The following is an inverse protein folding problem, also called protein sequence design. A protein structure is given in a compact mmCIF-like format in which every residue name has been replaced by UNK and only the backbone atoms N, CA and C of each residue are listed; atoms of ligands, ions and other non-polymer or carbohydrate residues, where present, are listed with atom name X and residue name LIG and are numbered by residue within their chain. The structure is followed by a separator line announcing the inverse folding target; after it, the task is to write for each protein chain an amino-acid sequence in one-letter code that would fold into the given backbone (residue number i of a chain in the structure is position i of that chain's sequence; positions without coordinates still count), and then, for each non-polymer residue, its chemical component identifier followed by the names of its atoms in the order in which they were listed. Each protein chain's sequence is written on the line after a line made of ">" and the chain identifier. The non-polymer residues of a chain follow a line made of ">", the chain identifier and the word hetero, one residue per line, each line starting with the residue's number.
data_IF_681578923152
#
_entry.id   IF_681578923152
#
_cell.length_a   1.000
_cell.length_b   1.000
_cell.length_c   1.000
_cell.angle_alpha   90.00
_cell.angle_beta   90.00
_cell.angle_gamma   90.00
#
_symmetry.space_group_name_H-M   'P 1'
#
loop_
_entity.id
_entity.type
_entity.pdbx_description
1 polymer ?
#
# COMPACT_ATOMS: atom_id res chain seq x y z
N UNK A 1 -12.19 1.96 -8.47
CA UNK A 1 -13.33 2.01 -8.99
C UNK A 1 -13.60 0.02 -9.06
N UNK A 2 -12.72 -0.03 -10.38
CA UNK A 2 -12.61 -0.97 -10.91
C UNK A 2 -12.30 -2.41 -9.60
N UNK A 3 -11.10 -1.93 -8.95
CA UNK A 3 -11.05 -3.13 -7.80
C UNK A 3 -12.35 -3.37 -6.94
N UNK A 4 -13.10 -2.21 -6.71
CA UNK A 4 -14.17 -2.49 -5.86
C UNK A 4 -15.50 -3.37 -5.94
N UNK A 5 -15.53 -2.82 -7.68
CA UNK A 5 -16.82 -3.44 -8.20
C UNK A 5 -16.55 -5.07 -8.65
N UNK A 6 -15.63 -5.61 -8.99
CA UNK A 6 -14.86 -6.68 -9.25
C UNK A 6 -15.18 -7.82 -7.63
N UNK A 7 -14.94 -7.08 -6.79
CA UNK A 7 -14.65 -6.78 -5.29
C UNK A 7 -16.00 -7.15 -4.82
N UNK A 8 -17.27 -6.30 -5.33
CA UNK A 8 -18.67 -6.59 -5.05
C UNK A 8 -19.33 -7.96 -5.80
N UNK A 9 -18.83 -8.03 -7.06
CA UNK A 9 -18.63 -9.60 -8.02
C UNK A 9 -18.60 -10.53 -6.94
N UNK A 10 -17.59 -10.90 -6.42
CA UNK A 10 -16.96 -11.58 -5.26
C UNK A 10 -17.90 -12.00 -3.91
N UNK A 11 -18.34 -10.58 -3.65
CA UNK A 11 -19.95 -10.82 -2.55
C UNK A 11 -20.87 -11.54 -2.94
N UNK A 12 -21.62 -10.93 -4.02
CA UNK A 12 -23.00 -11.70 -4.72
C UNK A 12 -22.66 -12.76 -5.08
N UNK A 13 -21.52 -13.02 -5.48
CA UNK A 13 -21.28 -14.70 -6.17
C UNK A 13 -21.54 -15.60 -4.36
N UNK A 14 -20.71 -15.04 -3.27
CA UNK A 14 -21.09 -16.15 -2.26
C UNK A 14 -22.61 -16.09 -1.70
N UNK A 15 -23.36 -14.65 -1.58
CA UNK A 15 -25.04 -14.36 -1.59
C UNK A 15 -25.44 -15.66 -2.22
N UNK A 16 -25.06 -15.71 -3.70
CA UNK A 16 -25.76 -17.09 -4.75
C UNK A 16 -25.80 -18.01 -4.44
N UNK A 17 -24.30 -18.58 -3.52
CA UNK A 17 -23.97 -19.87 -2.82
C UNK A 17 -24.70 -20.28 -1.72
N UNK A 18 -25.56 -19.19 -1.09
CA UNK A 18 -26.48 -19.44 -0.19
C UNK A 18 -27.92 -19.61 -0.43
N UNK A 19 -28.41 -19.17 -1.81
CA UNK A 19 -29.41 -19.56 -2.53
C UNK A 19 -29.76 -20.76 -3.22
N UNK A 20 -30.17 -21.61 -2.50
CA UNK A 20 -30.43 -23.19 -2.33
C UNK A 20 -30.84 -23.57 -3.81
N UNK A 21 -31.39 -22.79 -4.63
CA UNK A 21 -32.31 -23.09 -6.01
C UNK A 21 -31.56 -21.95 -7.31
N UNK A 22 -30.47 -21.55 -7.44
CA UNK A 22 -29.78 -21.01 -8.18
C UNK A 22 -29.55 -22.00 -9.72
N UNK A 23 -30.04 -21.87 -10.40
CA UNK A 23 -29.97 -22.91 -11.72
C UNK A 23 -28.23 -22.44 -11.42
N UNK A 24 -27.24 -23.30 -12.41
CA UNK A 24 -25.81 -22.97 -13.02
C UNK A 24 -25.85 -22.01 -14.44
N UNK A 25 -27.35 -21.91 -15.10
CA UNK A 25 -27.22 -21.46 -16.16
C UNK A 25 -27.55 -19.85 -15.77
N UNK A 26 -27.91 -19.86 -14.53
CA UNK A 26 -28.64 -18.43 -14.16
C UNK A 26 -27.44 -17.46 -13.36
N UNK A 27 -26.80 -18.41 -12.92
CA UNK A 27 -25.46 -17.89 -12.37
C UNK A 27 -24.59 -17.15 -13.59
N UNK A 28 -24.15 -18.67 -14.46
CA UNK A 28 -23.25 -17.95 -15.55
C UNK A 28 -24.07 -16.47 -16.42
N UNK A 29 -25.45 -16.48 -16.38
CA UNK A 29 -25.59 -15.44 -16.95
C UNK A 29 -25.54 -14.02 -16.49
N UNK A 30 -25.51 -14.42 -14.76
CA UNK A 30 -25.42 -12.91 -14.07
C UNK A 30 -23.73 -12.82 -14.15
N UNK A 31 -23.04 -13.51 -14.05
CA UNK A 31 -21.40 -13.26 -14.64
C UNK A 31 -21.48 -12.28 -15.98
N UNK A 32 -21.85 -12.94 -17.00
CA UNK A 32 -21.75 -12.60 -18.18
C UNK A 32 -21.97 -11.13 -18.25
N UNK A 33 -23.22 -10.62 -17.23
CA UNK A 33 -24.20 -9.41 -17.60
C UNK A 33 -23.01 -8.45 -16.98
N UNK A 34 -23.04 -8.88 -15.95
CA UNK A 34 -21.57 -7.66 -14.64
C UNK A 34 -20.51 -7.72 -15.46
N UNK A 35 -20.09 -8.76 -16.24
CA UNK A 35 -18.37 -8.55 -17.15
C UNK A 35 -18.92 -7.52 -18.06
N UNK A 36 -19.96 -7.95 -19.05
CA UNK A 36 -19.99 -6.89 -20.26
C UNK A 36 -20.36 -5.20 -19.40
N UNK A 37 -20.94 -5.25 -18.42
CA UNK A 37 -21.00 -4.00 -17.56
C UNK A 37 -20.27 -3.17 -16.88
N UNK A 38 -18.99 -4.13 -16.84
CA UNK A 38 -17.79 -3.75 -16.47
C UNK A 38 -17.12 -3.24 -17.66
N UNK A 39 -16.92 -4.08 -18.66
CA UNK A 39 -16.11 -3.45 -20.29
C UNK A 39 -16.85 -2.27 -20.68
N UNK A 40 -18.33 -2.44 -20.44
CA UNK A 40 -19.05 -0.84 -21.64
C UNK A 40 -18.96 0.50 -20.69
N UNK A 41 -18.12 0.17 -18.90
CA UNK A 41 -18.49 1.39 -18.25
C UNK A 41 -16.36 1.61 -18.86
N UNK A 42 -15.88 0.66 -18.41
CA UNK A 42 -14.48 0.60 -18.80
C UNK A 42 -14.47 1.81 -19.90
N UNK A 43 -14.84 1.46 -21.00
CA UNK A 43 -14.74 2.04 -22.70
C UNK A 43 -15.00 2.93 -22.45
N UNK A 44 -16.27 3.70 -21.89
CA UNK A 44 -16.66 5.04 -21.75
C UNK A 44 -15.62 5.82 -21.19
N UNK A 45 -15.58 4.93 -20.15
CA UNK A 45 -14.25 6.03 -19.08
C UNK A 45 -12.75 6.00 -20.11
N UNK A 46 -12.14 5.36 -20.68
CA UNK A 46 -11.31 5.31 -21.56
C UNK A 46 -11.48 6.46 -22.79
N UNK A 47 -12.55 6.73 -22.77
CA UNK A 47 -13.54 7.55 -23.97
C UNK A 47 -12.95 8.81 -23.63
N UNK A 48 -13.55 8.73 -22.10
CA UNK A 48 -13.92 10.11 -21.76
C UNK A 48 -12.29 10.66 -21.28
N UNK A 49 -11.39 10.04 -20.44
CA UNK A 49 -10.90 10.55 -18.92
C UNK A 49 -10.01 9.88 -19.34
N UNK A 50 -9.12 9.11 -20.82
CA UNK A 50 -7.91 8.64 -21.18
C UNK A 50 -6.68 9.62 -21.65
N UNK A 51 -5.39 10.22 -20.74
CA UNK A 51 -5.24 11.07 -21.20
C UNK A 51 -3.93 10.16 -22.82
N UNK A 52 -4.37 11.23 -23.92
CA UNK A 52 -3.56 9.99 -24.92
C UNK A 52 -2.05 9.99 -24.96
N UNK A 53 -1.55 11.23 -24.06
CA UNK A 53 0.16 10.22 -24.08
C UNK A 53 0.36 10.68 -22.26
N UNK A 54 0.73 9.08 -21.91
CA UNK A 54 0.94 9.38 -20.60
C UNK A 54 1.78 7.65 -20.62
N UNK A 55 3.15 7.75 -20.31
CA UNK A 55 4.02 7.19 -20.35
C UNK A 55 3.74 5.85 -19.24
N UNK A 56 2.87 6.33 -17.93
CA UNK A 56 3.00 5.22 -16.75
C UNK A 56 1.19 4.77 -17.15
N UNK A 57 0.86 4.89 -18.21
CA UNK A 57 0.26 3.65 -19.11
C UNK A 57 0.33 3.14 -20.29
N UNK A 58 1.73 2.91 -20.16
CA UNK A 58 2.42 1.78 -21.10
C UNK A 58 2.14 0.29 -20.29
N UNK A 59 1.68 0.06 -21.52
CA UNK A 59 1.31 -2.00 -21.61
C UNK A 59 2.64 -2.53 -21.09
N UNK A 60 2.53 -3.39 -20.56
CA UNK A 60 3.68 -4.34 -20.65
C UNK A 60 3.80 -4.72 -22.01
N UNK A 61 5.48 -4.75 -22.26
CA UNK A 61 5.49 -5.45 -23.96
C UNK A 61 5.45 -7.05 -23.70
N UNK A 62 4.66 -7.75 -25.14
CA UNK A 62 5.00 -9.12 -24.56
C UNK A 62 6.07 -10.05 -24.92
N UNK A 63 6.95 -9.52 -24.15
CA UNK A 63 8.03 -9.81 -24.92
C UNK A 63 9.02 -10.58 -23.14
N UNK A 64 10.18 -11.24 -23.17
CA UNK A 64 10.64 -11.87 -22.19
C UNK A 64 11.01 -10.99 -20.76
N UNK A 65 11.60 -9.53 -20.97
CA UNK A 65 11.29 -8.38 -19.82
C UNK A 65 10.03 -8.37 -19.26
N UNK A 66 8.75 -8.58 -20.34
CA UNK A 66 7.57 -7.84 -20.01
C UNK A 66 7.60 -9.16 -18.98
N UNK A 67 7.56 -10.35 -19.29
CA UNK A 67 7.17 -11.80 -18.61
C UNK A 67 8.10 -11.66 -17.25
N UNK A 68 9.08 -11.25 -16.84
CA UNK A 68 9.83 -11.17 -15.91
C UNK A 68 9.20 -10.13 -14.70
N UNK A 69 8.56 -8.71 -15.64
CA UNK A 69 8.09 -7.96 -15.04
C UNK A 69 6.87 -8.26 -14.08
N UNK A 70 5.73 -9.00 -14.45
CA UNK A 70 5.00 -9.46 -14.43
C UNK A 70 4.80 -10.47 -13.39
N UNK A 71 6.13 -11.55 -13.14
CA UNK A 71 6.54 -12.39 -12.08
C UNK A 71 6.91 -11.67 -11.14
N UNK A 72 7.66 -10.16 -10.94
CA UNK A 72 7.69 -9.76 -10.32
C UNK A 72 7.07 -9.07 -9.50
N UNK A 73 5.54 -8.28 -10.41
CA UNK A 73 4.55 -7.69 -9.41
C UNK A 73 3.79 -8.75 -9.01
N UNK A 74 3.77 -10.11 -9.35
CA UNK A 74 2.79 -10.76 -8.82
C UNK A 74 3.96 -11.66 -7.30
N UNK A 75 5.26 -11.64 -7.24
CA UNK A 75 5.45 -11.81 -6.21
C UNK A 75 5.20 -10.80 -5.19
N UNK A 76 5.74 -9.37 -5.31
CA UNK A 76 5.14 -8.23 -4.78
C UNK A 76 3.97 -8.38 -3.78
N UNK A 77 3.07 -8.57 -5.14
CA UNK A 77 1.74 -8.85 -4.61
C UNK A 77 1.61 -9.72 -3.46
N UNK A 78 1.95 -10.89 -3.34
CA UNK A 78 1.86 -11.63 -2.85
C UNK A 78 2.79 -11.71 -1.63
N UNK A 79 3.85 -10.87 -1.32
CA UNK A 79 4.51 -10.26 -0.58
C UNK A 79 3.76 -9.36 0.66
N UNK A 80 2.89 -8.27 -0.45
CA UNK A 80 1.94 -7.65 0.27
C UNK A 80 0.65 -8.22 0.80
N UNK A 81 0.13 -9.68 0.37
CA UNK A 81 -1.25 -10.22 0.88
C UNK A 81 -0.53 -10.43 2.02
N UNK A 82 0.36 -11.52 2.14
CA UNK A 82 0.97 -12.20 3.59
C UNK A 82 1.42 -10.93 3.99
N UNK A 83 1.65 -10.09 4.13
CA UNK A 83 2.06 -9.03 5.16
C UNK A 83 0.65 -8.83 5.63
N UNK A 84 -0.31 -8.43 5.37
CA UNK A 84 -1.61 -8.38 5.73
C UNK A 84 -2.35 -9.72 7.02
N UNK A 85 -1.50 -10.58 6.46
CA UNK A 85 -2.10 -12.18 7.59
C UNK A 85 -0.53 -12.12 7.87
N UNK A 86 -0.02 -11.41 8.71
CA UNK A 86 1.79 -11.61 9.74
C UNK A 86 1.06 -11.40 10.82
N UNK A 87 1.89 -12.46 11.80
CA UNK A 87 1.72 -12.85 13.03
C UNK A 87 1.46 -11.66 13.81
N UNK A 88 0.53 -11.50 14.72
CA UNK A 88 -0.23 -12.44 14.82
C UNK A 88 -1.99 -12.19 14.29
N UNK A 89 -2.03 -11.00 12.92
CA UNK A 89 -3.02 -10.80 12.41
C UNK A 89 -4.07 -11.79 11.76
N UNK A 90 -3.25 -13.19 11.64
CA UNK A 90 -4.03 -13.94 10.64
C UNK A 90 -5.12 -14.91 11.84
N UNK A 91 -4.95 -14.38 12.89
CA UNK A 91 -5.53 -15.32 13.12
C UNK A 91 -7.23 -14.77 14.07
N UNK A 92 -7.25 -13.49 13.52
CA UNK A 92 -8.30 -12.59 13.93
C UNK A 92 -9.45 -12.85 12.85
N UNK A 93 -8.33 -13.44 11.56
CA UNK A 93 -9.40 -13.97 10.07
C UNK A 93 -9.89 -15.33 10.30
N UNK A 94 -8.74 -16.27 10.88
CA UNK A 94 -8.64 -17.80 10.97
C UNK A 94 -10.00 -17.90 12.03
N UNK A 95 -9.75 -17.73 12.82
CA UNK A 95 -11.01 -17.53 13.94
C UNK A 95 -12.56 -18.05 13.44
N UNK A 96 -13.23 -17.07 13.01
CA UNK A 96 -14.36 -16.54 12.31
C UNK A 96 -14.52 -17.56 11.12
N UNK A 97 -14.07 -18.12 10.24
CA UNK A 97 -13.95 -18.74 9.25
C UNK A 97 -13.42 -20.03 9.78
N UNK A 98 -12.93 -20.34 10.75
CA UNK A 98 -13.11 -22.17 10.89
C UNK A 98 -14.47 -22.11 11.99
N UNK A 99 -15.51 -20.91 12.66
CA UNK A 99 -16.74 -21.01 13.48
C UNK A 99 -17.39 -21.09 12.01
N UNK A 100 -17.20 -20.43 11.01
CA UNK A 100 -18.07 -20.74 9.69
C UNK A 100 -17.76 -22.06 9.29
N UNK A 101 -16.53 -22.56 9.32
CA UNK A 101 -17.23 -24.01 8.28
C UNK A 101 -17.17 -24.96 9.60
N UNK A 102 -17.03 -24.96 10.38
CA UNK A 102 -17.67 -26.05 11.96
C UNK A 102 -19.21 -25.78 11.64
N UNK A 103 -19.97 -24.58 12.03
CA UNK A 103 -21.57 -24.45 11.58
C UNK A 103 -21.96 -25.19 10.12
N UNK A 104 -21.10 -25.17 9.16
CA UNK A 104 -21.22 -25.40 7.79
C UNK A 104 -21.48 -27.25 7.90
N UNK A 105 -20.80 -27.72 8.38
CA UNK A 105 -20.78 -28.95 8.73
C UNK A 105 -21.60 -29.79 9.48
N UNK A 106 -22.33 -28.74 10.43
CA UNK A 106 -23.38 -29.39 11.37
C UNK A 106 -24.24 -29.10 10.52
N UNK A 107 -25.08 -27.50 10.15
CA UNK A 107 -25.91 -27.38 9.08
C UNK A 107 -26.12 -28.61 8.07
N UNK A 108 -25.24 -28.98 7.38
CA UNK A 108 -24.68 -30.13 6.29
C UNK A 108 -25.52 -31.49 6.97
N UNK A 109 -24.73 -32.04 8.15
CA UNK A 109 -25.10 -33.20 8.87
C UNK A 109 -27.25 -33.05 9.17
N UNK A 110 -27.62 -31.85 9.49
CA UNK A 110 -28.63 -31.78 9.68
C UNK A 110 -30.23 -31.07 8.73
N UNK A 111 -29.21 -31.11 7.49
CA UNK A 111 -30.20 -30.59 6.38
C UNK A 111 -29.23 -31.26 5.06
N UNK A 112 -29.65 -32.07 4.34
CA UNK A 112 -29.31 -32.95 3.11
C UNK A 112 -28.56 -32.12 1.87
N UNK A 113 -28.56 -30.67 2.40
CA UNK A 113 -28.28 -29.58 1.35
C UNK A 113 -26.87 -30.18 0.45
N UNK A 114 -26.73 -29.19 -0.61
CA UNK A 114 -25.32 -29.72 -1.51
C UNK A 114 -24.07 -28.76 -1.01
N UNK A 115 -23.40 -29.23 0.06
CA UNK A 115 -22.12 -28.74 0.38
C UNK A 115 -21.54 -28.68 -0.88
N UNK A 116 -20.93 -29.55 -1.89
CA UNK A 116 -20.28 -29.19 -2.89
C UNK A 116 -20.56 -27.84 -3.82
N UNK A 117 -21.70 -27.49 -4.17
CA UNK A 117 -22.30 -25.80 -4.81
C UNK A 117 -21.61 -24.99 -3.98
N UNK A 118 -21.92 -25.00 -2.47
CA UNK A 118 -21.21 -23.75 -1.30
C UNK A 118 -19.61 -23.63 -1.79
N UNK A 119 -19.00 -24.85 -1.59
CA UNK A 119 -17.47 -24.79 -1.77
C UNK A 119 -17.37 -24.62 -2.78
N UNK A 120 -17.72 -24.77 -4.31
CA UNK A 120 -17.70 -24.37 -5.46
C UNK A 120 -17.87 -22.93 -5.44
N UNK A 121 -18.82 -22.21 -5.25
CA UNK A 121 -19.30 -20.72 -5.41
C UNK A 121 -18.42 -19.95 -4.18
N UNK A 122 -17.93 -20.61 -3.12
CA UNK A 122 -17.09 -20.10 -2.64
C UNK A 122 -15.35 -19.95 -3.31
N UNK A 123 -14.83 -20.89 -3.23
CA UNK A 123 -13.70 -21.25 -4.35
C UNK A 123 -14.09 -19.99 -5.19
N UNK A 124 -15.04 -19.52 -6.41
CA UNK A 124 -15.29 -18.72 -7.48
C UNK A 124 -14.98 -17.61 -6.65
N UNK A 125 -15.94 -17.34 -5.69
CA UNK A 125 -15.57 -16.06 -5.13
C UNK A 125 -14.38 -15.68 -4.52
N UNK A 126 -13.77 -16.23 -3.76
CA UNK A 126 -12.67 -16.29 -3.20
C UNK A 126 -11.10 -15.95 -4.61
N UNK A 127 -11.20 -16.83 -6.19
CA UNK A 127 -10.51 -15.98 -6.90
C UNK A 127 -10.86 -15.06 -7.43
N UNK A 128 -12.70 -14.68 -7.55
CA UNK A 128 -12.46 -13.31 -7.69
C UNK A 128 -12.06 -12.22 -6.68
N UNK A 129 -12.40 -12.58 -5.90
CA UNK A 129 -11.90 -11.79 -4.84
C UNK A 129 -10.06 -11.43 -5.08
N UNK A 130 -8.71 -12.64 -5.63
CA UNK A 130 -7.65 -12.73 -5.73
C UNK A 130 -8.04 -12.08 -7.00
N UNK A 131 -8.30 -11.39 -7.86
CA UNK A 131 -8.69 -11.07 -9.20
C UNK A 131 -8.61 -9.41 -8.99
N UNK A 132 -9.79 -9.36 -7.61
CA UNK A 132 -9.88 -7.90 -7.50
C UNK A 132 -8.86 -7.15 -6.65
N UNK A 133 -7.90 -8.24 -6.07
CA UNK A 133 -6.92 -7.61 -5.78
C UNK A 133 -6.15 -6.57 -6.68
N UNK A 134 -6.04 -7.46 -7.33
CA UNK A 134 -5.47 -7.55 -8.91
C UNK A 134 -5.47 -6.00 -9.87
N UNK A 135 -6.49 -6.60 -10.21
CA UNK A 135 -7.37 -5.81 -10.97
C UNK A 135 -7.05 -5.81 -12.51
N UNK A 136 -7.08 -5.07 -13.91
CA UNK A 136 -6.85 -4.74 -14.53
C UNK A 136 -5.40 -4.13 -14.74
N UNK A 137 -4.96 -3.59 -13.97
CA UNK A 137 -3.99 -2.92 -13.69
C UNK A 137 -1.95 -3.73 -13.72
N UNK A 138 -2.58 -4.81 -13.58
CA UNK A 138 -1.33 -5.72 -13.27
C UNK A 138 -0.66 -5.87 -15.34
N UNK A 139 -1.32 -5.51 -15.94
CA UNK A 139 -0.94 -5.20 -17.29
C UNK A 139 -0.19 -4.04 -17.90
N UNK A 140 -0.05 -2.95 -16.36
CA UNK A 140 0.79 -1.98 -16.69
C UNK A 140 2.21 -2.21 -15.83
N UNK A 141 3.23 -1.42 -16.76
CA UNK A 141 4.81 -1.20 -16.55
C UNK A 141 5.02 -0.62 -15.21
N UNK A 142 4.02 0.59 -14.88
CA UNK A 142 3.99 1.30 -13.33
C UNK A 142 2.57 0.76 -12.35
N UNK A 143 2.71 -0.50 -11.98
CA UNK A 143 0.64 -0.99 -11.50
C UNK A 143 1.19 -0.18 -10.19
N UNK A 144 0.21 0.64 -9.27
CA UNK A 144 0.34 0.98 -8.51
C UNK A 144 0.05 0.09 -7.70
N UNK A 145 0.35 -0.95 -7.02
CA UNK A 145 0.01 -2.19 -6.07
C UNK A 145 -0.84 -1.88 -4.96
N UNK A 146 -0.18 -0.84 -4.33
CA UNK A 146 -0.34 -0.60 -3.12
C UNK A 146 -1.90 0.15 -2.36
N UNK A 147 -2.42 1.24 -3.03
CA UNK A 147 -3.43 1.96 -2.65
C UNK A 147 -4.41 1.06 -3.30
N UNK A 148 -4.24 0.31 -4.19
CA UNK A 148 -5.70 -0.88 -4.68
C UNK A 148 -6.07 -2.08 -4.02
N UNK A 149 -5.03 -2.60 -3.45
CA UNK A 149 -5.08 -3.94 -2.73
C UNK A 149 -5.46 -3.64 -1.79
N UNK A 150 -5.41 -2.68 -0.80
CA UNK A 150 -5.76 -2.46 0.63
C UNK A 150 -7.37 -1.93 0.40
N UNK A 151 -7.96 -1.27 -0.62
CA UNK A 151 -9.82 -1.26 -0.51
C UNK A 151 -9.97 -2.30 -1.15
N UNK A 152 -9.84 -3.21 -2.17
CA UNK A 152 -10.16 -4.08 -2.03
C UNK A 152 -10.12 -5.88 -0.80
N UNK A 153 -9.00 -5.52 0.16
CA UNK A 153 -8.77 -6.05 1.33
C UNK A 153 -10.01 -6.33 2.42
N UNK A 154 -10.82 -5.15 2.28
CA UNK A 154 -12.18 -5.03 2.80
C UNK A 154 -13.08 -6.08 3.05
N UNK A 155 -13.22 -6.12 1.04
CA UNK A 155 -14.20 -7.28 0.74
C UNK A 155 -14.27 -8.13 1.28
N UNK A 156 -12.93 -9.18 2.13
CA UNK A 156 -12.56 -10.12 2.78
C UNK A 156 -13.08 -10.41 4.03
N UNK A 157 -13.55 -9.10 4.61
CA UNK A 157 -14.43 -9.15 5.70
C UNK A 157 -16.03 -9.84 5.93
N UNK A 158 -16.39 -8.93 4.32
CA UNK A 158 -17.92 -9.49 4.13
C UNK A 158 -17.22 -10.58 3.58
N UNK A 159 -17.03 -11.04 3.04
CA UNK A 159 -16.94 -12.55 2.29
C UNK A 159 -17.25 -13.44 3.65
N UNK A 160 -16.46 -13.22 4.97
CA UNK A 160 -16.13 -14.10 6.06
C UNK A 160 -17.47 -13.74 6.74
N UNK A 161 -17.99 -12.22 6.62
CA UNK A 161 -19.21 -12.35 7.23
C UNK A 161 -20.43 -13.26 6.93
N UNK A 162 -20.27 -13.38 5.77
CA UNK A 162 -21.43 -13.80 5.21
C UNK A 162 -21.98 -15.58 5.49
N UNK A 163 -21.32 -15.97 5.80
CA UNK A 163 -21.17 -17.48 5.95
C UNK A 163 -21.49 -17.99 7.15
N UNK A 164 -20.91 -16.63 8.27
CA UNK A 164 -21.64 -17.04 9.80
C UNK A 164 -22.84 -15.83 10.54
N UNK A 165 -23.03 -15.43 9.23
CA UNK A 165 -24.45 -14.89 9.84
C UNK A 165 -25.69 -15.83 8.96
N UNK A 166 -25.57 -16.80 8.41
CA UNK A 166 -26.08 -17.46 7.22
C UNK A 166 -25.80 -19.27 8.56
N UNK A 167 -24.78 -19.51 8.52
CA UNK A 167 -25.08 -21.08 9.11
C UNK A 167 -24.65 -20.76 10.94
N UNK A 168 -24.50 -19.43 12.02
CA UNK A 168 -24.27 -19.56 13.04
C UNK A 168 -24.97 -18.35 13.50
N UNK A 169 -26.32 -18.06 13.13
CA UNK A 169 -26.89 -16.67 13.61
C UNK A 169 -26.66 -16.38 14.74
N UNK A 170 -26.85 -17.37 15.96
CA UNK A 170 -26.80 -17.15 17.53
C UNK A 170 -25.11 -16.49 17.54
N UNK A 171 -24.16 -16.85 17.10
CA UNK A 171 -22.62 -15.87 16.72
C UNK A 171 -22.77 -15.10 16.09
N UNK A 172 -23.57 -14.33 15.41
CA UNK A 172 -23.34 -13.19 14.44
C UNK A 172 -22.22 -11.76 14.71
N UNK A 173 -22.29 -11.98 16.07
CA UNK A 173 -21.10 -11.09 16.52
C UNK A 173 -19.24 -11.24 16.57
N UNK A 174 -19.42 -12.95 16.42
CA UNK A 174 -18.09 -13.30 15.43
C UNK A 174 -17.67 -13.15 13.94
N UNK A 175 -18.74 -12.32 13.63
CA UNK A 175 -17.92 -11.81 12.33
C UNK A 175 -17.64 -10.37 12.05
N UNK A 176 -17.73 -9.45 13.75
CA UNK A 176 -16.85 -8.31 14.12
C UNK A 176 -15.49 -8.48 14.36
N UNK A 177 -15.01 -9.74 14.62
CA UNK A 177 -13.34 -10.08 15.07
C UNK A 177 -12.31 -9.90 13.98
N UNK A 178 -12.96 -9.92 12.87
CA UNK A 178 -11.79 -9.14 11.77
C UNK A 178 -11.68 -8.01 11.93
N UNK A 179 -12.91 -6.85 12.25
CA UNK A 179 -12.94 -5.37 12.19
C UNK A 179 -11.64 -5.01 13.37
N UNK A 180 -11.37 -6.01 14.40
CA UNK A 180 -10.49 -5.90 15.53
C UNK A 180 -9.25 -5.57 15.14
N UNK A 181 -9.00 -6.35 14.30
CA UNK A 181 -7.20 -6.35 13.16
C UNK A 181 -7.06 -5.02 12.54
N UNK A 182 -8.28 -4.81 11.76
CA UNK A 182 -8.19 -3.50 11.15
C UNK A 182 -7.94 -2.10 12.14
N UNK A 183 -9.17 -1.64 13.11
CA UNK A 183 -8.62 -0.89 14.18
C UNK A 183 -7.08 -0.94 14.79
N UNK A 184 -7.00 -2.08 15.36
CA UNK A 184 -5.60 -2.31 15.21
C UNK A 184 -4.70 -1.74 14.59
N UNK A 185 -4.55 -1.81 13.36
CA UNK A 185 -3.51 -1.41 11.84
C UNK A 185 -3.92 0.24 11.89
N UNK A 186 -4.71 0.33 12.03
CA UNK A 186 -4.83 1.75 11.87
C UNK A 186 -4.40 2.61 12.52
N UNK A 187 -5.30 2.34 14.09
CA UNK A 187 -3.97 2.55 15.28
C UNK A 187 -2.34 3.09 15.36
N UNK A 188 -2.05 1.42 14.96
CA UNK A 188 -0.92 1.68 14.49
C UNK A 188 -0.03 2.35 13.40
N UNK A 189 -0.57 2.29 12.35
CA UNK A 189 -0.31 3.29 11.61
C UNK A 189 -0.29 4.42 11.58
N UNK A 190 -1.09 4.72 12.33
CA UNK A 190 -1.31 6.57 12.85
C UNK A 190 -0.53 6.98 13.84
N UNK A 191 -0.07 5.89 14.61
CA UNK A 191 0.99 6.08 15.75
C UNK A 191 2.51 6.04 14.90
N UNK A 192 2.73 5.43 14.23
CA UNK A 192 4.08 5.05 13.42
C UNK A 192 4.23 5.84 12.65
N UNK A 193 3.57 6.83 11.40
CA UNK A 193 3.52 8.01 11.03
C UNK A 193 3.46 9.02 11.91
N UNK A 194 2.77 9.23 13.15
CA UNK A 194 2.77 10.53 13.86
C UNK A 194 3.91 10.57 14.13
N UNK A 195 5.16 9.56 15.12
CA UNK A 195 6.16 8.99 15.51
C UNK A 195 7.72 9.59 14.76
N UNK A 196 7.08 9.02 12.66
CA UNK A 196 8.11 9.11 11.99
C UNK A 196 8.44 10.65 12.03
N UNK A 197 6.73 11.68 11.59
CA UNK A 197 6.82 12.80 11.69
C UNK A 197 7.61 13.79 12.91
N UNK A 198 6.94 13.30 13.94
CA UNK A 198 7.89 14.33 15.25
C UNK A 198 9.22 14.64 15.41
N UNK A 199 9.93 13.01 14.80
CA UNK A 199 11.01 12.66 14.50
C UNK A 199 11.90 13.02 13.28
N UNK A 200 11.27 13.44 12.52
CA UNK A 200 11.59 14.62 11.23
C UNK A 200 11.49 15.89 11.51
N UNK A 201 10.17 16.46 12.18
CA UNK A 201 10.46 17.37 12.43
C UNK A 201 11.45 18.24 13.52
N UNK A 202 11.90 17.67 14.43
CA UNK A 202 13.09 17.13 15.18
C UNK A 202 14.12 17.61 14.67
N UNK A 203 14.14 16.57 13.43
CA UNK A 203 15.43 16.64 13.08
C UNK A 203 16.23 18.21 12.38
N UNK A 204 14.99 18.74 11.21
CA UNK A 204 14.76 19.75 10.41
C UNK A 204 14.87 20.65 10.84
N UNK A 205 14.00 20.70 12.19
CA UNK A 205 14.22 22.33 12.94
C UNK A 205 15.79 22.06 13.68
N UNK A 206 16.43 21.15 14.00
CA UNK A 206 18.36 21.07 13.90
C UNK A 206 18.61 21.84 12.85
N UNK A 207 18.75 21.21 11.85
CA UNK A 207 19.17 21.72 10.32
C UNK A 207 18.84 23.13 10.44
N UNK A 208 17.77 23.59 10.88
CA UNK A 208 16.99 24.86 10.36
C UNK A 208 17.89 26.17 11.70
N UNK A 209 18.12 25.62 12.81
CA UNK A 209 18.75 25.74 13.54
C UNK A 209 20.24 26.24 13.15
N UNK A 210 20.98 25.37 12.79
CA UNK A 210 22.45 24.95 11.96
C UNK A 210 22.41 26.17 11.03
N UNK A 211 21.80 26.14 10.32
CA UNK A 211 21.68 26.94 9.33
C UNK A 211 21.45 28.10 9.13
N UNK A 212 20.82 28.47 10.00
CA UNK A 212 20.53 29.91 10.49
C UNK A 212 21.33 30.53 11.29
N UNK A 213 22.82 29.80 12.06
CA UNK A 213 23.52 30.29 12.42
C UNK A 213 25.04 30.64 11.57
N UNK A 214 24.62 30.07 10.34
CA UNK A 214 25.41 30.53 9.27
C UNK A 214 24.82 31.86 8.03
N UNK A 215 25.61 33.03 8.53
CA UNK A 215 24.99 34.34 7.46
C UNK A 215 25.59 34.23 5.79
N UNK A 216 24.43 34.66 5.25
CA UNK A 216 25.06 34.57 3.25
C UNK A 216 24.82 33.05 2.81
N UNK A 217 23.75 32.33 3.24
CA UNK A 217 23.39 31.06 2.88
C UNK A 217 22.19 31.82 1.06
N UNK A 218 22.45 31.16 0.04
CA UNK A 218 21.66 32.00 -1.06
C UNK A 218 21.23 30.61 -1.77
N UNK A 219 21.54 29.10 -1.47
CA UNK A 219 21.14 28.11 -1.92
C UNK A 219 21.00 26.63 -0.61
N UNK A 220 20.35 26.30 -0.59
CA UNK A 220 19.96 25.17 0.22
C UNK A 220 19.54 23.95 -0.76
N UNK A 221 20.46 22.62 -0.84
CA UNK A 221 20.61 21.31 -1.31
C UNK A 221 20.11 20.45 -0.05
N UNK A 222 19.11 19.52 -0.75
CA UNK A 222 19.44 18.09 0.11
C UNK A 222 19.87 16.89 -0.60
N UNK A 223 20.10 15.59 0.31
CA UNK A 223 20.62 14.92 -0.21
C UNK A 223 20.48 13.73 0.43
N UNK A 224 20.05 12.55 -0.07
CA UNK A 224 19.99 11.37 0.81
C UNK A 224 18.61 11.44 1.30
N UNK A 225 18.33 10.31 2.12
CA UNK A 225 17.07 10.08 3.14
C UNK A 225 17.52 9.88 4.48
N UNK A 226 16.57 10.17 5.69
CA UNK A 226 16.42 10.31 6.51
C UNK A 226 16.14 8.73 7.03
N UNK A 227 17.00 8.49 8.48
CA UNK A 227 16.47 6.72 8.51
C UNK A 227 15.07 7.36 9.42
N UNK A 228 14.24 5.91 9.07
CA UNK A 228 13.26 5.73 10.04
C UNK A 228 13.59 5.80 11.95
N UNK A 229 12.68 6.58 12.62
CA UNK A 229 12.55 6.51 14.01
C UNK A 229 12.82 4.92 14.20
N UNK A 230 13.60 5.25 15.27
CA UNK A 230 14.03 3.46 16.41
C UNK A 230 12.16 2.67 16.55
N UNK A 231 11.38 3.71 16.85
CA UNK A 231 10.23 3.23 16.89
C UNK A 231 9.41 2.70 16.63
N UNK A 232 9.58 3.28 14.90
CA UNK A 232 9.02 2.99 13.62
C UNK A 232 9.27 1.69 13.32
N UNK A 233 10.91 1.52 13.38
CA UNK A 233 11.68 0.29 12.77
C UNK A 233 10.93 -0.61 13.69
N UNK A 234 10.74 -0.80 14.57
CA UNK A 234 10.72 -1.61 15.46
C UNK A 234 9.16 -1.85 15.06
N UNK A 235 7.87 -0.95 14.89
CA UNK A 235 6.36 -1.57 14.31
C UNK A 235 6.74 -2.37 12.76
N UNK A 236 7.92 -1.52 12.07
CA UNK A 236 7.68 -1.85 10.21
C UNK A 236 8.51 -2.98 10.67
N UNK A 237 9.06 -3.75 11.80
CA UNK A 237 9.99 -5.41 11.97
C UNK A 237 8.79 -5.71 12.41
N UNK A 238 7.68 -5.46 13.03
CA UNK A 238 7.02 -6.53 13.49
C UNK A 238 5.89 -6.46 12.78
N UNK A 239 5.48 -5.47 11.87
CA UNK A 239 4.79 -5.80 10.68
C UNK A 239 5.02 -4.79 9.64
N UNK A 240 5.19 -5.67 8.79
CA UNK A 240 5.69 -4.99 7.36
C UNK A 240 5.11 -3.94 6.34
N UNK A 241 3.26 -4.51 6.74
CA UNK A 241 2.27 -3.95 6.07
C UNK A 241 2.65 -2.72 6.49
N UNK A 242 3.00 -1.70 7.54
CA UNK A 242 3.28 -0.92 8.08
C UNK A 242 4.11 0.20 7.61
N UNK A 243 5.50 -0.84 7.10
CA UNK A 243 6.53 -0.39 6.00
C UNK A 243 6.38 0.53 4.68
N UNK A 244 5.01 0.03 4.31
CA UNK A 244 4.78 0.59 3.22
C UNK A 244 3.61 1.83 2.80
N UNK A 245 3.80 2.36 3.87
CA UNK A 245 2.89 3.47 4.47
C UNK A 245 3.86 4.37 4.59
N UNK A 246 4.67 4.38 5.84
CA UNK A 246 5.93 5.23 6.43
C UNK A 246 7.34 5.18 5.73
N UNK A 247 7.16 6.17 4.64
CA UNK A 247 8.48 6.31 4.14
C UNK A 247 8.92 7.55 4.64
N UNK A 248 10.00 7.70 5.37
CA UNK A 248 11.24 8.48 5.89
C UNK A 248 11.48 9.25 4.49
N UNK A 249 11.20 10.98 5.34
CA UNK A 249 11.90 12.03 4.14
C UNK A 249 12.80 11.83 3.39
N UNK A 250 12.44 11.75 1.87
CA UNK A 250 13.72 11.72 0.88
C UNK A 250 13.82 13.05 0.23
N UNK A 251 15.05 13.60 -0.33
CA UNK A 251 15.11 14.70 -1.29
C UNK A 251 14.41 15.85 -1.04
N UNK A 252 12.96 15.16 -2.15
CA UNK A 252 11.99 15.91 -2.29
C UNK A 252 10.97 16.59 -1.25
N UNK A 253 10.73 15.50 -0.35
CA UNK A 253 10.02 15.75 0.89
C UNK A 253 10.61 16.74 2.01
N UNK A 254 11.92 16.68 2.10
CA UNK A 254 12.60 17.20 3.00
C UNK A 254 13.02 18.74 2.67
N UNK A 255 13.00 18.55 1.00
CA UNK A 255 13.04 20.25 0.66
C UNK A 255 11.69 21.10 1.16
N UNK A 256 10.58 20.47 1.20
CA UNK A 256 9.88 21.22 1.71
C UNK A 256 9.27 21.55 2.82
N UNK A 257 9.65 20.16 3.99
CA UNK A 257 10.03 20.24 5.09
C UNK A 257 11.42 21.68 5.33
N UNK A 258 12.07 21.97 4.77
CA UNK A 258 12.82 23.03 5.18
C UNK A 258 12.55 24.45 5.14
N UNK A 259 11.31 24.57 3.34
CA UNK A 259 10.81 25.66 3.35
C UNK A 259 9.45 25.85 4.41
N UNK A 260 8.84 24.86 4.59
CA UNK A 260 7.79 24.82 6.01
C UNK A 260 8.79 25.48 7.32
N UNK A 261 9.90 25.24 7.75
CA UNK A 261 10.59 25.86 8.74
C UNK A 261 11.36 27.41 8.56
N UNK A 262 11.12 27.77 7.18
CA UNK A 262 11.19 29.45 6.53
C UNK A 262 12.36 29.48 5.98
N UNK A 263 12.80 28.44 5.34
CA UNK A 263 14.34 28.46 4.33
C UNK A 263 13.76 28.20 2.94
N UNK A 264 13.62 29.30 2.63
CA UNK A 264 12.62 29.58 1.53
C UNK A 264 13.34 29.67 0.31
N UNK A 265 15.16 29.70 0.42
CA UNK A 265 16.15 29.71 0.15
C UNK A 265 16.53 27.97 -0.47
N UNK A 266 15.81 26.96 0.26
CA UNK A 266 15.39 25.41 -0.42
C UNK A 266 15.28 25.20 -2.33
N UNK A 267 16.21 24.75 -2.96
CA UNK A 267 15.94 23.97 -3.97
C UNK A 267 14.79 23.02 -4.05
N UNK A 268 14.20 22.90 -5.07
CA UNK A 268 13.30 21.84 -5.22
C UNK A 268 12.60 21.56 -6.79
N UNK A 269 12.97 20.83 -6.93
CA UNK A 269 12.43 19.70 -8.19
C UNK A 269 13.23 18.61 -8.39
N UNK A 270 12.78 17.33 -9.28
CA UNK A 270 13.45 16.30 -9.81
C UNK A 270 14.97 16.33 -10.36
N UNK A 271 14.72 17.62 -11.10
CA UNK A 271 16.01 17.75 -11.68
C UNK A 271 17.13 18.20 -10.59
N UNK A 272 17.06 19.11 -9.64
CA UNK A 272 17.32 19.43 -8.10
C UNK A 272 18.12 17.98 -7.56
N UNK A 273 17.76 17.37 -7.09
CA UNK A 273 17.87 16.24 -6.58
C UNK A 273 19.15 15.71 -6.99
N UNK A 274 19.18 15.54 -8.69
CA UNK A 274 21.01 15.01 -9.18
C UNK A 274 21.64 16.00 -9.73
N UNK A 275 21.31 17.55 -9.49
CA UNK A 275 22.47 18.55 -9.31
C UNK A 275 23.11 19.03 -8.23
N UNK A 276 22.28 18.46 -6.69
CA UNK A 276 22.63 18.34 -5.13
C UNK A 276 23.80 17.63 -5.58
N UNK A 277 23.25 16.05 -5.86
CA UNK A 277 24.15 14.99 -5.35
C UNK A 277 25.38 15.12 -5.86
N UNK A 278 25.58 16.01 -7.30
CA UNK A 278 26.79 16.27 -8.35
C UNK A 278 27.63 17.28 -7.18
N UNK A 279 26.75 18.34 -6.64
CA UNK A 279 27.79 19.43 -6.03
C UNK A 279 28.20 19.03 -4.68
N UNK A 280 27.08 17.94 -4.19
CA UNK A 280 28.03 17.31 -2.60
C UNK A 280 29.57 16.74 -3.21
N UNK A 281 29.46 15.42 -4.22
CA UNK A 281 30.42 15.04 -4.68
C UNK A 281 31.82 16.37 -4.94
N UNK A 282 31.33 17.16 -5.79
CA UNK A 282 32.19 17.82 -5.79
C UNK A 282 32.89 18.74 -4.64
N UNK A 283 32.10 19.41 -3.44
CA UNK A 283 32.31 19.13 -2.40
C UNK A 283 33.53 18.22 -1.41
N UNK A 284 32.80 17.18 -1.58
CA UNK A 284 33.92 16.09 -1.42
C UNK A 284 35.22 15.76 -1.88
N UNK A 285 34.94 16.04 -2.83
CA UNK A 285 36.38 16.04 -3.54
C UNK A 285 37.53 17.00 -3.73
N UNK A 286 36.80 18.27 -3.40
CA UNK A 286 37.75 19.09 -2.69
C UNK A 286 37.76 19.08 -1.49
N UNK A 287 38.25 18.13 -1.11
CA UNK A 287 37.95 17.99 0.90
C UNK A 287 37.34 18.98 1.57
N UNK A 288 36.20 19.26 1.16
CA UNK A 288 35.33 19.90 2.46
C UNK A 288 34.31 19.19 3.20
N UNK A 289 35.16 19.47 4.56
CA UNK A 289 34.38 18.63 5.56
C UNK A 289 33.24 19.23 6.16
N UNK A 290 31.91 18.46 6.46
CA UNK A 290 31.31 18.64 7.02
C UNK A 290 31.39 19.84 8.56
N UNK A 291 30.28 20.75 7.93
CA UNK A 291 30.54 22.48 9.03
C UNK A 291 29.60 21.53 10.60
N UNK A 292 28.52 20.72 10.64
CA UNK A 292 27.88 20.26 11.46
C UNK A 292 28.22 18.49 11.08
N UNK A 293 27.99 17.99 11.88
CA UNK A 293 28.03 16.48 11.75
C UNK A 293 27.49 15.54 12.90
N UNK A 294 26.57 14.86 13.07
CA UNK A 294 25.63 14.05 13.66
C UNK A 294 24.98 13.21 13.36
N UNK A 295 23.95 11.89 13.70
CA UNK A 295 23.57 10.76 14.00
C UNK A 295 22.64 10.75 12.92
N UNK A 296 22.11 12.26 12.68
CA UNK A 296 20.91 12.53 11.83
C UNK A 296 21.03 12.90 10.30
N UNK A 297 21.99 13.99 10.39
CA UNK A 297 22.33 14.57 9.29
C UNK A 297 23.81 15.53 9.02
N UNK A 298 24.24 15.64 8.08
CA UNK A 298 25.54 16.19 8.32
C UNK A 298 25.86 17.60 7.14
N UNK A 299 25.95 18.65 7.53
CA UNK A 299 25.67 19.97 6.77
C UNK A 299 26.97 20.13 6.19
N UNK A 300 27.12 20.51 4.71
CA UNK A 300 28.73 21.05 3.96
C UNK A 300 28.08 22.31 3.58
N UNK A 301 29.17 23.03 3.52
CA UNK A 301 29.25 24.61 3.74
C UNK A 301 29.84 25.23 2.50
N UNK A 302 29.85 25.22 1.11
CA UNK A 302 31.18 26.15 0.36
C UNK A 302 30.02 27.57 -0.18
N UNK A 303 31.31 28.20 -0.10
CA UNK A 303 30.86 29.62 -0.73
C UNK A 303 29.76 29.70 -0.10
N UNK A 304 28.18 30.11 -0.61
CA UNK A 304 27.82 30.48 -0.23
C UNK A 304 26.02 29.56 -0.29
N UNK A 305 26.65 28.23 -0.85
CA UNK A 305 25.52 27.25 -0.74
C UNK A 305 25.53 25.78 0.30
N UNK A 306 24.50 25.41 0.62
CA UNK A 306 24.49 24.73 1.70
C UNK A 306 24.07 23.28 1.15
N UNK A 307 25.01 22.37 1.52
CA UNK A 307 23.96 20.89 1.34
C UNK A 307 23.68 19.97 2.47
N UNK A 308 22.63 19.51 2.84
CA UNK A 308 22.07 18.64 3.83
C UNK A 308 22.23 17.34 3.77
N UNK A 309 23.46 16.59 3.78
CA UNK A 309 23.00 14.94 4.04
C UNK A 309 22.28 14.62 4.69
N UNK A 310 21.17 13.82 4.30
CA UNK A 310 20.42 13.26 5.20
C UNK A 310 21.02 11.83 5.62
N UNK A 311 20.40 11.68 6.76
CA UNK A 311 21.24 10.13 7.47
C UNK A 311 22.73 10.38 7.89
N UNK A 312 23.43 9.84 8.41
CA UNK A 312 24.69 9.40 8.66
C UNK A 312 25.27 8.99 7.63
N UNK A 313 26.55 10.42 7.34
CA UNK A 313 27.34 10.09 6.08
C UNK A 313 28.74 9.64 7.07
N UNK A 314 28.94 8.32 6.79
CA UNK A 314 30.35 7.49 6.67
C UNK A 314 31.35 7.63 5.64
N UNK A 315 32.41 8.26 6.46
CA UNK A 315 33.50 8.21 5.88
C UNK A 315 33.96 7.22 5.32
#
# INVERSE_FOLDING_TARGET
>A
MQTFFIGLLAIDVIIIALKQHVKVKEFVIFLFKKTILFLSFYIIYMLFFSPKNNSRAELIPLDKGGLDYLIGTLASLKALVLSYLYHPVYIYFAIPMLISCVFMLISYRTHIGNIASFILYGAISFLIFIISLMGPTILLQDAPVLPRTLVSFSVIMVIIAIPIMHFAPRLKYAALIPVIASLAFSAQLGNTMKAQQEYEDFVFNMIAQDIANHKNIVSIGTVGQLNANERAKLIIENKPLVGYFVFPATEFLASFQLINKGLLQTQHGYSDVQENKIKLANMISKGIKPVSSNQYYSLFISDNTAIVFLGKYNN
#
